data_IF_586590854828
#
_entry.id   IF_586590854828
#
_cell.length_a   1.000
_cell.length_b   1.000
_cell.length_c   1.000
_cell.angle_alpha   90.00
_cell.angle_beta   90.00
_cell.angle_gamma   90.00
#
_symmetry.space_group_name_H-M   'P 1'
#
loop_
_entity.id
_entity.type
_entity.pdbx_description
1 polymer ?
#
# COMPACT_ATOMS: atom_id res chain seq x y z
N UNK A 1 4.65 -6.85 -8.54
CA UNK A 1 4.26 -6.58 -6.81
C UNK A 1 3.00 -5.25 -6.69
N UNK A 2 2.72 -6.49 -5.35
CA UNK A 2 1.68 -5.58 -4.98
C UNK A 2 1.70 -4.90 -3.73
N UNK A 3 1.94 -3.44 -3.47
CA UNK A 3 2.43 -3.35 -1.98
C UNK A 3 1.18 -2.89 -1.01
N UNK A 4 -0.10 -2.68 -1.58
CA UNK A 4 -1.23 -2.43 -0.92
C UNK A 4 -1.15 -3.44 -0.29
N UNK A 5 -1.47 -5.03 -0.69
CA UNK A 5 -1.49 -6.24 0.06
C UNK A 5 -0.67 -7.12 0.69
N UNK A 6 0.97 -6.20 0.10
CA UNK A 6 2.25 -6.66 0.32
C UNK A 6 2.54 -8.20 0.08
N UNK A 7 2.21 -8.20 -1.73
CA UNK A 7 1.96 -9.34 -2.04
C UNK A 7 3.18 -9.29 -3.48
N UNK A 8 4.21 -10.46 -3.75
CA UNK A 8 4.92 -10.25 -4.71
C UNK A 8 4.64 -11.89 -6.02
N UNK A 9 4.91 -11.93 -6.94
CA UNK A 9 4.76 -13.13 -8.05
C UNK A 9 5.99 -12.77 -8.45
N UNK A 10 6.40 -14.47 -7.98
CA UNK A 10 7.94 -14.83 -8.89
C UNK A 10 7.86 -16.08 -9.67
N UNK A 11 8.25 -15.23 -11.30
CA UNK A 11 8.78 -16.44 -12.41
C UNK A 11 9.68 -17.35 -11.77
N UNK A 12 9.70 -18.69 -11.97
CA UNK A 12 10.68 -19.29 -11.50
C UNK A 12 11.03 -20.33 -12.71
N UNK A 13 11.93 -20.84 -13.38
CA UNK A 13 12.77 -21.74 -14.02
C UNK A 13 11.88 -23.22 -13.94
N UNK A 14 11.25 -23.78 -14.27
CA UNK A 14 11.22 -24.84 -14.59
C UNK A 14 12.21 -26.20 -13.85
N UNK A 15 12.58 -26.18 -14.58
CA UNK A 15 14.05 -27.11 -14.42
C UNK A 15 14.75 -26.75 -12.94
N UNK A 16 14.41 -26.07 -12.62
CA UNK A 16 15.03 -26.00 -10.72
C UNK A 16 13.42 -26.52 -9.77
N UNK A 17 12.72 -26.70 -10.34
CA UNK A 17 11.46 -27.65 -9.65
C UNK A 17 11.91 -28.91 -9.50
N UNK A 18 12.03 -29.38 -8.52
CA UNK A 18 11.81 -30.93 -8.23
C UNK A 18 10.92 -31.33 -8.60
N UNK A 19 11.08 -32.66 -9.49
CA UNK A 19 9.55 -33.46 -9.84
C UNK A 19 8.70 -33.76 -8.96
N UNK A 20 9.13 -34.31 -7.75
CA UNK A 20 7.95 -34.18 -6.96
C UNK A 20 7.18 -33.39 -6.75
N UNK A 21 7.36 -31.79 -6.87
CA UNK A 21 6.72 -30.56 -6.17
C UNK A 21 5.28 -30.33 -6.82
N UNK A 22 4.25 -30.01 -6.40
CA UNK A 22 3.17 -30.08 -6.99
C UNK A 22 2.65 -28.76 -6.49
N UNK A 23 2.05 -27.99 -7.56
CA UNK A 23 1.43 -26.42 -7.46
C UNK A 23 0.55 -26.71 -6.06
N UNK A 24 0.37 -25.74 -5.48
CA UNK A 24 -0.53 -25.80 -3.84
C UNK A 24 -1.88 -25.63 -4.46
N UNK A 25 -3.05 -25.76 -3.70
CA UNK A 25 -4.24 -25.52 -4.06
C UNK A 25 -4.76 -24.13 -3.68
N UNK A 26 -5.04 -23.16 -4.20
CA UNK A 26 -5.55 -22.03 -3.54
C UNK A 26 -6.65 -21.52 -3.65
N UNK A 27 -7.68 -21.18 -1.71
CA UNK A 27 -8.61 -21.29 -1.72
C UNK A 27 -8.80 -19.27 -2.23
N UNK A 28 -9.74 -19.37 -3.66
CA UNK A 28 -9.63 -18.22 -4.41
C UNK A 28 -10.90 -17.83 -4.27
N UNK A 29 -12.00 -18.43 -3.82
CA UNK A 29 -13.66 -18.26 -3.58
C UNK A 29 -14.37 -18.06 -2.37
N UNK A 30 -13.80 -18.68 -1.44
CA UNK A 30 -14.50 -18.57 0.25
C UNK A 30 -13.81 -18.33 1.21
N UNK A 31 -14.49 -17.25 2.02
CA UNK A 31 -13.36 -16.57 3.26
C UNK A 31 -13.40 -17.89 3.86
N UNK A 32 -12.11 -17.84 4.50
CA UNK A 32 -12.22 -18.62 5.38
C UNK A 32 -13.16 -18.83 6.85
N UNK A 33 -13.02 -19.92 6.89
CA UNK A 33 -14.56 -20.35 8.72
C UNK A 33 -13.40 -20.36 9.68
N UNK A 34 -14.15 -19.52 10.66
CA UNK A 34 -13.86 -19.22 11.67
C UNK A 34 -13.75 -20.21 12.31
N UNK A 35 -12.48 -21.08 13.27
CA UNK A 35 -12.86 -22.57 14.01
C UNK A 35 -11.98 -23.71 13.10
N UNK A 36 -11.81 -23.04 11.94
CA UNK A 36 -11.23 -24.14 11.28
C UNK A 36 -9.53 -24.83 11.42
N UNK A 37 -9.04 -25.64 11.40
CA UNK A 37 -7.31 -25.79 11.97
C UNK A 37 -6.65 -25.70 10.45
N UNK A 38 -5.44 -25.03 10.95
CA UNK A 38 -4.69 -24.09 10.20
C UNK A 38 -3.30 -24.73 10.71
N UNK A 39 -2.06 -24.56 8.99
CA UNK A 39 -0.87 -24.94 9.41
C UNK A 39 -0.65 -23.56 9.25
N UNK A 40 0.23 -22.76 10.02
CA UNK A 40 1.47 -21.36 9.28
C UNK A 40 2.69 -22.27 9.07
N UNK A 41 3.09 -22.57 7.53
CA UNK A 41 4.73 -22.62 7.19
C UNK A 41 5.55 -21.75 6.85
N UNK A 42 7.00 -21.88 7.40
CA UNK A 42 7.88 -21.12 6.90
C UNK A 42 9.17 -20.97 7.50
N UNK A 43 10.16 -20.74 7.97
CA UNK A 43 11.57 -20.56 7.91
C UNK A 43 11.87 -20.47 9.03
N UNK A 44 11.21 -19.99 10.26
CA UNK A 44 11.31 -18.90 11.63
C UNK A 44 13.18 -19.00 12.38
N UNK A 45 13.81 -18.14 12.42
CA UNK A 45 14.67 -17.96 13.17
C UNK A 45 15.87 -18.38 11.77
N UNK A 46 16.14 -18.98 10.93
CA UNK A 46 16.44 -19.91 10.28
C UNK A 46 16.40 -20.93 10.09
N UNK A 47 15.26 -21.68 11.37
CA UNK A 47 15.25 -23.16 11.13
C UNK A 47 14.13 -24.05 9.91
N UNK A 48 14.97 -24.44 9.56
CA UNK A 48 14.28 -25.05 8.02
C UNK A 48 13.16 -25.70 8.30
N UNK A 49 11.87 -25.47 7.16
CA UNK A 49 11.00 -26.37 6.93
C UNK A 49 10.18 -26.41 8.60
N UNK A 50 9.56 -25.58 9.51
CA UNK A 50 9.10 -25.07 10.36
C UNK A 50 7.68 -24.98 10.08
N UNK A 51 7.03 -25.60 10.92
CA UNK A 51 5.37 -25.64 10.80
C UNK A 51 4.64 -25.36 12.02
N UNK A 52 3.49 -24.49 12.58
CA UNK A 52 2.80 -24.36 13.79
C UNK A 52 1.37 -24.78 13.13
N UNK A 53 0.75 -25.00 14.11
CA UNK A 53 -0.62 -25.31 14.03
C UNK A 53 -1.63 -24.07 15.13
N UNK A 54 -2.86 -23.97 14.34
CA UNK A 54 -3.62 -23.15 15.21
C UNK A 54 -4.95 -23.29 14.72
N UNK A 55 -5.81 -22.33 14.71
CA UNK A 55 -7.18 -22.28 14.21
C UNK A 55 -7.26 -20.80 13.29
N UNK A 56 -8.31 -20.98 12.47
CA UNK A 56 -8.85 -19.31 12.43
C UNK A 56 -9.47 -18.76 13.50
N UNK A 57 -8.90 -17.70 13.66
CA UNK A 57 -9.83 -17.21 15.12
C UNK A 57 -11.00 -16.02 14.53
N UNK A 58 -10.50 -15.67 12.89
CA UNK A 58 -11.30 -14.45 12.27
C UNK A 58 -11.38 -14.10 11.56
N UNK A 59 -12.02 -13.24 10.77
CA UNK A 59 -11.75 -12.25 9.66
C UNK A 59 -11.72 -11.41 10.02
N UNK A 60 -11.07 -9.96 9.40
CA UNK A 60 -10.59 -8.48 9.78
C UNK A 60 -10.55 -7.92 8.98
N UNK A 61 -11.18 -6.66 9.45
CA UNK A 61 -10.53 -5.86 8.39
C UNK A 61 -9.78 -4.40 9.29
N UNK A 62 -8.52 -4.59 8.82
CA UNK A 62 -8.01 -3.84 9.89
C UNK A 62 -6.31 -2.90 8.85
N UNK A 63 -5.92 -1.81 8.78
CA UNK A 63 -5.14 -0.88 7.92
C UNK A 63 -5.28 -1.01 6.56
N UNK A 64 -6.69 -0.62 6.69
CA UNK A 64 -6.83 -0.83 5.12
C UNK A 64 -6.91 -2.50 4.28
N UNK A 65 -7.35 -3.12 4.64
CA UNK A 65 -6.72 -4.73 4.54
C UNK A 65 -7.73 -5.77 4.94
N UNK A 66 -8.18 -6.51 4.33
CA UNK A 66 -8.51 -8.17 4.80
C UNK A 66 -7.54 -8.79 5.06
N UNK A 67 -7.71 -9.52 6.43
CA UNK A 67 -6.98 -10.14 7.21
C UNK A 67 -7.81 -11.96 7.64
N UNK A 68 -6.97 -13.00 7.54
CA UNK A 68 -7.27 -14.28 7.99
C UNK A 68 -6.32 -14.20 9.58
N UNK A 69 -6.90 -13.76 10.63
CA UNK A 69 -6.49 -13.95 11.88
C UNK A 69 -6.36 -15.58 12.20
N UNK A 70 -5.12 -15.94 13.23
CA UNK A 70 -5.20 -17.10 13.54
C UNK A 70 -4.39 -16.91 14.84
N UNK A 71 -4.21 -18.25 15.31
CA UNK A 71 -3.29 -18.14 17.05
C UNK A 71 -2.49 -19.23 16.65
N UNK A 72 -1.91 -19.50 15.42
CA UNK A 72 -0.93 -20.16 15.11
C UNK A 72 0.21 -19.15 15.31
N UNK A 73 1.22 -19.85 15.58
CA UNK A 73 1.99 -18.82 15.92
C UNK A 73 3.33 -18.42 14.27
N UNK A 74 2.63 -17.15 14.15
CA UNK A 74 3.56 -16.51 13.06
C UNK A 74 4.71 -15.75 13.55
N UNK A 75 6.15 -16.02 13.41
CA UNK A 75 7.24 -15.38 13.68
C UNK A 75 7.88 -14.68 12.54
N UNK A 76 8.98 -13.81 12.54
CA UNK A 76 9.88 -13.13 11.24
C UNK A 76 10.61 -14.60 10.77
N UNK A 77 10.57 -14.89 9.46
CA UNK A 77 10.61 -15.83 8.85
C UNK A 77 9.26 -17.30 8.33
N UNK A 78 8.11 -16.78 8.64
CA UNK A 78 6.94 -17.21 8.05
C UNK A 78 6.56 -16.05 7.30
N UNK A 79 7.05 -15.16 7.16
CA UNK A 79 6.01 -13.68 6.31
C UNK A 79 6.19 -14.24 4.40
N UNK A 80 5.36 -14.78 4.01
CA UNK A 80 5.02 -14.57 2.59
C UNK A 80 5.11 -16.33 2.25
N UNK A 81 5.05 -17.59 3.63
CA UNK A 81 4.91 -18.94 3.35
C UNK A 81 3.32 -18.68 3.83
N UNK A 82 2.60 -19.84 3.33
CA UNK A 82 1.44 -20.41 3.03
C UNK A 82 0.65 -20.34 4.43
N UNK A 83 -0.34 -19.64 4.79
CA UNK A 83 -1.15 -20.77 5.84
C UNK A 83 -2.16 -21.14 5.53
N UNK A 84 -2.24 -22.32 5.29
CA UNK A 84 -2.50 -23.90 4.85
C UNK A 84 -4.47 -24.41 5.70
N UNK A 85 -5.55 -24.34 5.69
CA UNK A 85 -6.72 -25.53 5.88
C UNK A 85 -6.28 -26.63 6.11
N UNK A 86 -6.20 -27.28 7.25
CA UNK A 86 -5.62 -28.78 6.97
C UNK A 86 -6.70 -29.18 6.94
N UNK A 87 -8.13 -29.20 6.59
CA UNK A 87 -8.50 -30.45 6.55
C UNK A 87 -8.91 -30.55 4.57
N UNK A 88 -8.50 -29.22 4.25
CA UNK A 88 -8.64 -29.11 2.85
C UNK A 88 -7.64 -29.31 2.56
N UNK A 89 -6.48 -28.83 2.67
CA UNK A 89 -4.90 -29.24 1.89
C UNK A 89 -5.22 -27.24 1.23
N UNK A 90 -5.80 -26.72 0.99
CA UNK A 90 -5.74 -25.27 0.51
C UNK A 90 -5.06 -24.21 1.29
N UNK A 91 -4.69 -23.92 0.63
CA UNK A 91 -3.75 -22.47 1.24
C UNK A 91 -4.63 -21.12 0.98
N UNK A 92 -5.28 -20.86 2.13
CA UNK A 92 -6.30 -19.63 2.63
C UNK A 92 -5.93 -18.18 2.92
N UNK A 93 -4.58 -18.26 3.35
CA UNK A 93 -3.96 -16.85 3.46
C UNK A 93 -2.19 -16.94 3.37
N UNK A 94 -1.30 -16.05 2.86
CA UNK A 94 -0.11 -15.75 3.31
C UNK A 94 -0.05 -14.77 4.66
N UNK A 95 0.81 -15.81 4.85
CA UNK A 95 1.41 -14.86 6.00
C UNK A 95 1.95 -13.83 6.48
N UNK A 96 1.94 -12.29 6.76
CA UNK A 96 2.50 -11.43 6.88
C UNK A 96 2.92 -10.61 7.89
N UNK A 97 2.24 -10.33 9.16
CA UNK A 97 2.20 -9.61 10.11
C UNK A 97 1.98 -10.31 11.55
N UNK A 98 2.56 -10.08 12.64
CA UNK A 98 1.87 -10.44 14.06
C UNK A 98 1.97 -9.19 14.51
N UNK A 99 1.09 -9.05 15.50
CA UNK A 99 0.81 -7.82 17.13
C UNK A 99 2.73 -8.03 17.54
N UNK A 100 3.27 -6.95 18.14
CA UNK A 100 4.20 -6.98 18.70
C UNK A 100 4.04 -7.84 20.11
N UNK A 101 5.32 -8.70 20.43
CA UNK A 101 5.02 -9.71 21.37
C UNK A 101 4.93 -9.05 22.68
N UNK A 102 4.74 -7.90 22.88
CA UNK A 102 4.49 -6.86 24.07
C UNK A 102 3.35 -6.28 24.61
N UNK A 103 2.37 -6.82 23.41
CA UNK A 103 0.68 -6.63 23.60
C UNK A 103 0.14 -7.67 23.37
N UNK A 104 0.34 -8.65 22.91
CA UNK A 104 -0.33 -9.77 22.72
C UNK A 104 0.72 -11.01 22.31
N UNK A 105 0.26 -12.13 22.56
CA UNK A 105 0.55 -14.11 22.32
C UNK A 105 -0.47 -14.17 21.36
N UNK A 106 -0.45 -15.26 20.34
CA UNK A 106 -0.97 -15.75 19.96
C UNK A 106 -2.31 -15.02 18.39
N UNK A 107 -1.89 -13.87 17.90
CA UNK A 107 -2.41 -12.95 17.27
C UNK A 107 -1.32 -12.94 15.99
N UNK A 108 -1.63 -13.68 14.78
CA UNK A 108 -1.11 -14.19 13.51
C UNK A 108 -1.94 -13.48 13.06
N UNK A 109 -1.47 -12.44 11.08
CA UNK A 109 -2.36 -12.18 10.85
C UNK A 109 -1.62 -13.01 8.86
N UNK A 110 -2.66 -12.95 7.80
CA UNK A 110 -1.92 -13.82 6.90
C UNK A 110 -2.93 -12.80 6.25
N UNK A 111 -2.83 -12.39 4.61
CA UNK A 111 -3.26 -11.97 3.62
C UNK A 111 -4.37 -12.78 3.09
N UNK A 112 -5.98 -12.63 3.22
CA UNK A 112 -6.75 -13.66 2.60
C UNK A 112 -6.47 -14.04 1.25
N UNK A 113 -6.65 -15.30 0.58
CA UNK A 113 -6.41 -15.73 -0.03
C UNK A 113 -6.70 -15.34 -1.03
N UNK A 114 -8.84 -14.70 -1.64
CA UNK A 114 -9.71 -14.56 -1.96
C UNK A 114 -9.48 -13.19 -2.75
N UNK A 115 -8.63 -12.30 -2.09
CA UNK A 115 -7.95 -11.09 -2.28
C UNK A 115 -6.43 -11.32 -3.23
N UNK A 116 -5.70 -11.88 -2.53
CA UNK A 116 -4.25 -12.40 -3.21
C UNK A 116 -4.51 -12.71 -4.75
N UNK A 117 -5.56 -13.82 -4.82
CA UNK A 117 -5.62 -14.13 -6.17
C UNK A 117 -6.35 -13.54 -7.69
N UNK A 118 -7.00 -12.44 -7.35
CA UNK A 118 -7.71 -11.22 -8.12
C UNK A 118 -6.07 -10.61 -8.50
N UNK A 119 -5.17 -10.33 -7.69
CA UNK A 119 -3.65 -9.42 -7.76
C UNK A 119 -2.74 -10.65 -8.75
N UNK A 120 -2.77 -11.95 -8.34
CA UNK A 120 -2.01 -12.71 -8.72
C UNK A 120 -2.37 -12.48 -10.35
N UNK A 121 -3.74 -13.05 -10.66
CA UNK A 121 -4.21 -12.57 -12.02
C UNK A 121 -4.04 -11.47 -12.78
N UNK A 122 -4.14 -10.75 -12.32
CA UNK A 122 -3.70 -8.81 -12.93
C UNK A 122 -2.52 -9.08 -12.97
N UNK A 123 -1.20 -9.15 -12.26
CA UNK A 123 0.32 -9.98 -12.26
C UNK A 123 0.83 -10.65 -12.93
N UNK A 124 -0.04 -12.04 -13.52
CA UNK A 124 -0.07 -13.19 -14.73
C UNK A 124 -0.35 -11.97 -15.96
N UNK A 125 -1.24 -11.70 -15.94
CA UNK A 125 -1.67 -10.95 -17.29
C UNK A 125 -0.74 -9.59 -17.31
N UNK A 126 0.38 -9.21 -16.75
CA UNK A 126 1.02 -8.10 -16.99
C UNK A 126 0.34 -6.83 -16.44
N UNK A 127 -0.50 -7.03 -15.81
CA UNK A 127 -1.86 -6.02 -15.75
C UNK A 127 -1.40 -5.15 -14.30
N UNK A 128 -0.98 -4.05 -14.58
CA UNK A 128 -0.97 -3.30 -13.29
C UNK A 128 -2.29 -3.33 -12.06
N UNK A 129 -1.43 -4.28 -10.76
CA UNK A 129 -2.84 -4.15 -9.95
C UNK A 129 -2.98 -3.39 -9.11
N UNK A 130 -1.80 -1.83 -8.67
CA UNK A 130 -2.03 -0.81 -7.94
C UNK A 130 -3.03 -0.50 -7.96
N UNK A 131 -3.51 -0.05 -6.79
CA UNK A 131 -4.79 0.55 -6.03
C UNK A 131 -4.97 1.90 -7.19
N UNK A 132 -6.55 1.54 -7.38
CA UNK A 132 -6.98 3.07 -8.64
C UNK A 132 -6.95 4.50 -7.42
N UNK A 133 -6.64 5.43 -8.21
CA UNK A 133 -6.71 6.91 -7.60
C UNK A 133 -8.53 6.93 -7.48
N UNK A 134 -8.57 6.89 -5.85
CA UNK A 134 -9.63 7.37 -5.24
C UNK A 134 -10.08 8.52 -4.89
N UNK A 135 -10.54 9.75 -5.62
CA UNK A 135 -10.89 11.26 -5.42
C UNK A 135 -11.76 11.70 -4.13
N UNK A 136 -12.35 10.49 -3.72
CA UNK A 136 -13.11 10.93 -2.04
C UNK A 136 -12.75 10.09 -0.71
N UNK A 137 -13.04 10.62 0.39
CA UNK A 137 -12.97 9.60 1.60
C UNK A 137 -14.25 9.39 2.14
N UNK A 138 -14.05 8.24 3.08
CA UNK A 138 -15.24 7.87 3.80
C UNK A 138 -15.34 8.43 5.01
N UNK A 139 -16.42 9.10 5.53
CA UNK A 139 -17.21 8.48 6.85
C UNK A 139 -16.21 7.37 8.04
N UNK A 140 -15.52 8.04 8.97
CA UNK A 140 -14.92 7.26 9.73
C UNK A 140 -15.86 7.09 10.79
N UNK A 141 -16.55 6.38 10.71
CA UNK A 141 -17.93 5.89 12.08
C UNK A 141 -17.78 4.79 12.05
N UNK A 142 -17.45 4.35 13.75
CA UNK A 142 -17.51 3.06 14.13
C UNK A 142 -18.84 2.19 14.25
N UNK A 143 -19.18 3.15 14.47
CA UNK A 143 -21.15 2.47 14.15
C UNK A 143 -21.71 2.16 12.78
N UNK A 144 -20.94 2.61 11.90
CA UNK A 144 -21.34 2.23 10.60
C UNK A 144 -20.33 1.62 9.66
N UNK A 145 -20.26 0.53 10.50
CA UNK A 145 -19.12 -0.30 9.99
C UNK A 145 -19.28 -1.43 8.46
N UNK A 146 -20.60 -1.11 8.01
CA UNK A 146 -20.50 -1.76 6.51
C UNK A 146 -21.05 -0.87 5.25
N UNK A 147 -20.96 0.38 5.82
CA UNK A 147 -21.35 1.59 4.62
C UNK A 147 -20.54 2.40 4.20
N UNK A 148 -20.32 2.04 2.63
CA UNK A 148 -19.63 3.68 2.06
C UNK A 148 -19.95 4.83 2.06
N UNK A 149 -20.07 5.76 2.94
CA UNK A 149 -20.40 7.13 3.16
C UNK A 149 -19.41 7.82 2.70
N UNK A 150 -19.38 8.82 1.37
CA UNK A 150 -19.24 10.04 1.09
C UNK A 150 -19.14 11.13 2.05
N UNK A 151 -17.23 11.58 2.45
CA UNK A 151 -17.65 12.48 3.78
C UNK A 151 -16.82 13.81 2.61
N UNK A 152 -15.59 13.22 1.79
CA UNK A 152 -15.33 14.70 1.26
C UNK A 152 -14.92 14.34 -0.25
N UNK A 153 -15.08 14.98 -1.32
CA UNK A 153 -15.13 14.90 -2.75
C UNK A 153 -13.28 15.83 -2.99
N UNK A 154 -12.85 15.10 -3.08
CA UNK A 154 -11.18 15.65 -3.66
C UNK A 154 -11.23 16.02 -5.33
N UNK A 155 -11.25 17.79 -6.00
CA UNK A 155 -11.62 18.17 -7.12
C UNK A 155 -9.93 17.83 -7.96
N UNK A 156 -8.72 17.89 -7.08
CA UNK A 156 -7.48 18.65 -7.97
C UNK A 156 -6.80 16.94 -7.94
N UNK A 157 -7.59 15.90 -7.98
CA UNK A 157 -6.93 14.68 -8.42
C UNK A 157 -6.77 14.42 -10.02
N UNK A 158 -5.74 13.15 -10.19
CA UNK A 158 -5.93 12.71 -11.17
C UNK A 158 -7.20 12.65 -12.14
N UNK A 159 -8.40 11.96 -11.41
CA UNK A 159 -9.73 11.66 -11.65
C UNK A 159 -10.62 12.08 -10.64
N UNK A 160 -11.39 12.65 -11.31
CA UNK A 160 -13.04 13.40 -10.61
C UNK A 160 -14.14 12.56 -10.78
N UNK A 161 -14.77 12.02 -9.32
CA UNK A 161 -15.76 11.70 -10.05
C UNK A 161 -17.09 11.71 -9.25
N UNK A 162 -18.22 12.28 -10.15
CA UNK A 162 -19.20 12.77 -10.10
C UNK A 162 -20.00 12.43 -8.48
N UNK A 163 -19.39 12.64 -7.55
CA UNK A 163 -20.06 12.26 -6.87
C UNK A 163 -20.23 13.03 -5.30
N UNK A 164 -21.07 13.20 -4.55
CA UNK A 164 -21.86 14.17 -3.22
C UNK A 164 -20.95 13.75 -1.67
N UNK A 165 -21.26 14.84 -1.51
CA UNK A 165 -21.26 14.45 -0.01
C UNK A 165 -22.54 13.60 0.57
N UNK A 166 -22.38 12.53 1.57
CA UNK A 166 -23.42 11.79 1.96
C UNK A 166 -23.79 10.56 1.12
N UNK A 167 -23.66 10.46 0.08
CA UNK A 167 -24.00 9.54 -1.42
C UNK A 167 -23.47 8.33 -0.70
N UNK A 168 -23.95 7.30 -0.91
CA UNK A 168 -23.22 5.93 -0.12
C UNK A 168 -22.80 4.70 -1.35
N UNK A 169 -21.92 3.98 -1.37
CA UNK A 169 -21.45 3.39 -2.11
C UNK A 169 -21.67 2.22 -2.12
N UNK A 170 -22.50 1.33 -2.97
CA UNK A 170 -22.88 0.12 -2.53
C UNK A 170 -22.34 -0.91 -3.63
N UNK A 171 -22.18 -0.98 -4.82
CA UNK A 171 -21.69 -2.11 -5.51
C UNK A 171 -20.96 -1.68 -6.84
N UNK A 172 -20.71 -2.42 -7.79
CA UNK A 172 -20.52 -2.03 -9.07
C UNK A 172 -21.55 -2.31 -9.46
N UNK A 173 -22.27 -1.79 -10.89
CA UNK A 173 -23.41 -2.15 -11.69
C UNK A 173 -23.26 -3.40 -11.72
N UNK A 174 -22.68 -4.35 -12.57
CA UNK A 174 -22.26 -5.33 -13.52
C UNK A 174 -22.39 -6.61 -12.25
N UNK A 175 -21.84 -6.14 -10.70
CA UNK A 175 -22.02 -7.11 -9.65
C UNK A 175 -22.58 -6.62 -8.70
N UNK A 176 -24.19 -6.35 -8.48
CA UNK A 176 -24.90 -5.90 -7.68
C UNK A 176 -24.91 -6.86 -6.50
N UNK A 177 -24.55 -7.44 -6.96
CA UNK A 177 -24.62 -8.69 -4.92
C UNK A 177 -23.78 -8.62 -4.29
N UNK A 178 -22.41 -7.72 -4.81
CA UNK A 178 -21.11 -8.24 -4.30
C UNK A 178 -21.02 -6.35 -3.85
N UNK A 179 -22.10 -6.44 -2.71
CA UNK A 179 -22.04 -5.19 -2.15
C UNK A 179 -20.24 -4.64 -1.10
N UNK A 180 -20.10 -3.29 -1.29
CA UNK A 180 -19.00 -2.38 -0.24
C UNK A 180 -19.45 -2.62 0.42
N UNK A 181 -18.61 -3.57 1.69
CA UNK A 181 -18.60 -3.00 3.05
C UNK A 181 -17.24 -2.15 3.48
N UNK A 182 -16.47 -2.13 3.14
CA UNK A 182 -15.08 -1.23 3.35
C UNK A 182 -14.50 -0.58 2.44
N UNK A 183 -13.96 -0.01 2.09
CA UNK A 183 -12.57 1.01 1.21
C UNK A 183 -11.79 -0.08 0.44
N UNK A 184 -11.39 -1.02 0.91
CA UNK A 184 -10.46 -2.19 0.61
C UNK A 184 -11.69 -3.66 -1.03
N UNK A 185 -13.08 -3.18 -0.36
CA UNK A 185 -14.06 -3.93 -1.46
C UNK A 185 -14.28 -3.18 -2.84
N UNK A 186 -14.06 -1.58 -2.37
CA UNK A 186 -13.76 -0.40 -3.62
C UNK A 186 -12.72 -1.26 -4.40
N UNK A 187 -11.66 -0.44 -3.58
CA UNK A 187 -10.15 -0.96 -4.48
C UNK A 187 -9.97 -1.91 -4.89
N UNK A 188 -10.87 -3.05 -4.24
CA UNK A 188 -10.31 -3.99 -5.00
C UNK A 188 -11.25 -4.79 -6.40
N UNK A 189 -12.52 -4.22 -5.78
CA UNK A 189 -13.34 -4.28 -7.41
C UNK A 189 -12.85 -3.46 -8.61
N UNK A 190 -12.12 -2.53 -8.14
CA UNK A 190 -11.71 -1.29 -8.92
C UNK A 190 -10.54 -1.52 -9.71
N UNK A 191 -9.36 -3.03 -9.24
CA UNK A 191 -8.01 -2.86 -9.25
C UNK A 191 -7.88 -3.67 -10.83
N UNK A 192 -7.28 -3.11 -11.38
CA UNK A 192 -6.94 -3.54 -12.84
C UNK A 192 -7.63 -2.80 -13.99
N UNK A 193 -8.70 -1.96 -13.67
CA UNK A 193 -9.59 -1.48 -14.11
C UNK A 193 -8.96 0.04 -15.06
N UNK A 194 -9.07 0.48 -16.37
CA UNK A 194 -8.83 1.54 -16.42
C UNK A 194 -9.89 2.08 -17.28
N UNK A 195 -10.71 3.44 -17.55
CA UNK A 195 -11.59 4.18 -17.84
C UNK A 195 -12.75 4.28 -16.79
N UNK A 196 -13.85 4.15 -17.87
CA UNK A 196 -15.08 4.33 -17.23
C UNK A 196 -15.82 3.36 -16.46
N UNK A 197 -16.53 2.85 -15.16
CA UNK A 197 -17.09 2.14 -14.74
C UNK A 197 -18.13 2.33 -13.60
N UNK A 198 -19.21 2.10 -13.71
CA UNK A 198 -20.23 2.50 -13.15
C UNK A 198 -20.47 1.74 -11.88
N UNK A 199 -20.83 2.59 -10.84
CA UNK A 199 -21.21 2.48 -9.24
C UNK A 199 -22.56 2.52 -9.32
N UNK A 200 -23.17 1.48 -8.56
CA UNK A 200 -24.73 1.75 -7.92
C UNK A 200 -24.39 2.41 -6.48
N UNK A 201 -25.18 3.38 -6.47
CA UNK A 201 -24.91 4.73 -5.31
C UNK A 201 -26.59 4.63 -4.88
N UNK A 202 -26.64 4.96 -3.35
CA UNK A 202 -27.84 5.49 -2.92
C UNK A 202 -27.31 7.04 -2.68
N UNK A 203 -28.33 7.73 -3.22
CA UNK A 203 -28.37 9.35 -2.97
C UNK A 203 -30.20 9.86 -2.55
N UNK A 204 -29.91 10.61 -1.54
CA UNK A 204 -31.32 10.91 -0.81
C UNK A 204 -31.93 9.58 -0.94
N UNK A 205 -31.89 8.14 -0.33
CA UNK A 205 -32.44 7.56 -0.44
C UNK A 205 -33.01 6.81 -1.91
N UNK A 206 -32.50 7.30 -2.97
CA UNK A 206 -33.07 6.55 -4.52
C UNK A 206 -31.44 5.63 -4.54
N UNK A 207 -31.60 4.77 -5.38
CA UNK A 207 -30.59 3.74 -5.95
C UNK A 207 -29.99 4.56 -7.10
N UNK A 208 -28.96 4.65 -7.76
CA UNK A 208 -28.44 5.56 -8.96
C UNK A 208 -27.30 4.60 -9.23
N UNK A 209 -27.39 5.08 -10.91
CA UNK A 209 -26.00 4.42 -11.32
C UNK A 209 -25.37 5.95 -11.93
N UNK A 210 -24.04 5.84 -11.10
CA UNK A 210 -23.26 7.02 -11.36
C UNK A 210 -21.64 6.55 -12.61
N UNK A 211 -21.24 6.99 -13.48
CA UNK A 211 -19.98 6.47 -14.17
C UNK A 211 -18.68 7.34 -13.75
N UNK A 212 -17.79 6.58 -12.92
CA UNK A 212 -16.55 7.18 -12.58
C UNK A 212 -15.59 6.52 -13.47
N UNK A 213 -14.81 7.40 -13.56
CA UNK A 213 -13.40 7.10 -13.68
C UNK A 213 -12.44 6.40 -13.42
N UNK A 214 -11.59 4.72 -13.47
CA UNK A 214 -10.72 4.43 -12.51
C UNK A 214 -9.70 4.71 -13.49
N UNK A 215 -8.70 4.95 -12.88
CA UNK A 215 -7.31 4.79 -13.46
C UNK A 215 -6.73 4.38 -11.78
N UNK A 216 -5.73 3.34 -12.22
CA UNK A 216 -4.53 2.70 -11.50
C UNK A 216 -3.35 4.04 -11.19
N UNK A 217 -3.17 3.54 -9.80
CA UNK A 217 -1.75 4.25 -9.38
C UNK A 217 -0.71 3.84 -10.11
N UNK A 218 0.02 4.44 -10.44
CA UNK A 218 2.05 3.86 -11.29
C UNK A 218 2.43 2.74 -10.52
N UNK A 219 2.71 1.95 -10.73
CA UNK A 219 3.56 0.95 -10.51
C UNK A 219 4.73 1.82 -9.38
N UNK A 220 4.96 1.01 -8.19
CA UNK A 220 6.24 1.42 -7.33
C UNK A 220 7.47 1.40 -7.62
N UNK A 221 7.50 0.14 -8.33
CA UNK A 221 8.71 -0.40 -9.17
C UNK A 221 9.26 0.36 -10.44
N UNK A 222 8.05 1.23 -10.69
CA UNK A 222 8.44 2.09 -12.38
C UNK A 222 8.94 3.76 -11.40
N UNK A 223 8.90 3.95 -10.65
CA UNK A 223 9.11 5.46 -9.48
C UNK A 223 10.52 5.21 -10.07
N UNK A 224 10.83 7.29 -10.11
CA UNK A 224 11.61 7.95 -10.53
C UNK A 224 12.36 8.65 -9.08
N UNK A 225 12.63 8.00 -8.20
CA UNK A 225 13.16 8.98 -6.85
C UNK A 225 14.58 9.84 -7.29
N UNK A 226 14.74 10.39 -6.40
CA UNK A 226 15.83 11.81 -6.46
C UNK A 226 16.49 11.13 -5.36
N UNK A 227 18.02 10.95 -5.18
CA UNK A 227 18.40 10.84 -3.94
C UNK A 227 19.71 12.23 -4.10
N UNK A 228 20.12 12.75 -2.88
CA UNK A 228 21.00 13.30 -2.81
C UNK A 228 21.43 13.21 -1.32
N UNK A 229 22.87 14.00 -0.89
CA UNK A 229 23.29 13.87 0.48
C UNK A 229 22.84 12.89 0.55
N UNK A 230 22.71 11.55 0.60
CA UNK A 230 22.03 10.30 1.56
C UNK A 230 20.46 10.40 1.43
N UNK A 231 20.19 11.41 1.43
CA UNK A 231 18.30 11.02 1.17
C UNK A 231 17.88 10.97 -0.09
N UNK A 232 16.93 10.40 -0.27
CA UNK A 232 16.02 9.44 -1.36
C UNK A 232 14.38 10.46 -0.92
N UNK A 233 13.92 10.78 -2.21
CA UNK A 233 12.85 11.87 -2.22
C UNK A 233 12.19 11.00 -3.15
N UNK A 234 10.71 10.95 -3.67
CA UNK A 234 10.03 10.20 -4.00
C UNK A 234 8.82 11.12 -4.09
N UNK A 235 7.66 10.13 -5.12
CA UNK A 235 5.95 10.25 -4.76
C UNK A 235 5.85 9.79 -3.38
N UNK A 236 4.58 10.38 -2.97
CA UNK A 236 4.23 9.65 -1.64
C UNK A 236 4.14 7.82 -1.77
N UNK A 237 4.47 6.90 -0.91
CA UNK A 237 3.98 5.50 -1.05
C UNK A 237 2.84 5.73 -0.80
N UNK A 238 2.30 4.69 -1.15
CA UNK A 238 1.09 4.20 -0.92
C UNK A 238 0.63 3.46 -0.08
N UNK A 239 -0.29 4.40 0.84
CA UNK A 239 -0.54 4.17 2.71
C UNK A 239 -1.78 3.72 2.59
N UNK A 240 -2.15 2.63 3.16
CA UNK A 240 -3.56 1.85 3.32
C UNK A 240 -4.91 2.85 3.62
N UNK A 241 -4.85 3.74 4.63
CA UNK A 241 -5.66 4.61 5.14
C UNK A 241 -5.61 5.98 5.21
N UNK A 242 -4.66 6.40 4.03
CA UNK A 242 -3.97 8.06 4.19
C UNK A 242 -5.21 8.11 3.38
N UNK A 243 -6.00 8.95 3.53
CA UNK A 243 -6.68 10.59 2.35
C UNK A 243 -5.37 11.38 1.67
N UNK A 244 -5.23 11.00 0.63
CA UNK A 244 -4.04 11.43 -0.42
C UNK A 244 -3.85 13.29 0.46
N UNK A 245 -2.39 13.05 0.36
CA UNK A 245 -1.98 14.33 0.46
C UNK A 245 -2.20 15.45 -0.69
N UNK A 246 -3.34 16.14 -0.53
CA UNK A 246 -3.50 17.64 -1.06
C UNK A 246 -2.90 18.37 -1.35
N UNK A 247 -1.19 18.17 -0.68
CA UNK A 247 -0.68 19.58 -1.25
C UNK A 247 0.98 18.75 -2.20
N UNK A 248 0.60 18.08 -2.71
CA UNK A 248 1.50 16.93 -3.80
C UNK A 248 3.23 17.28 -3.61
N UNK A 249 3.55 17.20 -2.50
CA UNK A 249 4.48 17.01 -1.59
C UNK A 249 5.36 15.99 -1.64
N UNK A 250 6.76 15.91 -2.35
CA UNK A 250 7.63 15.08 -2.40
C UNK A 250 7.70 14.68 -0.67
N UNK A 251 7.59 12.85 -1.01
CA UNK A 251 7.68 11.72 0.45
C UNK A 251 9.61 11.83 1.00
N UNK A 252 9.75 12.04 1.85
CA UNK A 252 11.06 11.61 2.04
C UNK A 252 11.10 9.94 2.38
N UNK A 253 11.68 9.34 1.46
CA UNK A 253 11.59 7.16 1.71
C UNK A 253 12.21 7.15 2.20
N UNK A 254 13.87 7.48 2.52
CA UNK A 254 14.78 7.06 3.12
C UNK A 254 15.26 8.37 3.46
N UNK A 255 16.87 7.96 4.14
CA UNK A 255 17.80 8.98 5.18
C UNK A 255 18.72 7.84 5.41
N UNK A 256 19.96 7.85 4.79
CA UNK A 256 21.38 6.99 5.42
C UNK A 256 21.73 7.39 6.31
N UNK A 257 21.71 6.46 7.77
CA UNK A 257 22.36 6.85 8.43
C UNK A 257 23.40 7.67 8.88
N UNK A 258 24.46 7.80 8.40
CA UNK A 258 26.03 8.63 8.19
C UNK A 258 26.08 9.27 7.53
N UNK A 259 24.48 9.74 6.80
CA UNK A 259 24.71 10.78 5.84
C UNK A 259 24.74 12.21 6.01
N UNK A 260 25.12 12.61 4.93
CA UNK A 260 24.94 14.63 5.21
C UNK A 260 23.45 14.50 5.70
N UNK A 261 22.98 13.74 5.03
CA UNK A 261 20.90 14.55 5.42
C UNK A 261 20.77 13.73 6.41
N UNK A 262 21.57 13.13 7.05
CA UNK A 262 21.19 12.31 8.78
C UNK A 262 21.70 13.27 9.91
N UNK A 263 22.95 13.79 9.39
CA UNK A 263 23.57 14.81 10.53
C UNK A 263 22.97 15.82 10.49
N UNK A 264 22.69 16.80 9.26
CA UNK A 264 21.48 17.57 9.27
C UNK A 264 20.21 17.63 10.10
N UNK A 265 19.97 16.23 10.74
CA UNK A 265 18.55 16.36 11.15
C UNK A 265 17.24 15.90 10.42
N UNK A 266 17.42 16.08 9.03
CA UNK A 266 16.33 15.06 8.47
C UNK A 266 15.58 13.95 8.58
N UNK A 267 14.64 13.16 8.52
CA UNK A 267 14.45 12.00 9.04
C UNK A 267 13.51 11.53 7.98
N UNK A 268 13.56 10.56 7.66
CA UNK A 268 12.43 9.97 6.59
C UNK A 268 11.06 10.02 7.00
N UNK A 269 9.87 9.32 6.21
CA UNK A 269 8.78 8.88 6.60
C UNK A 269 7.76 10.52 6.65
N UNK A 270 8.62 12.02 5.87
CA UNK A 270 7.77 12.62 6.11
C UNK A 270 8.08 13.14 4.41
N UNK A 271 6.85 15.02 4.70
CA UNK A 271 7.48 15.28 3.29
C UNK A 271 8.40 16.35 3.02
N UNK A 272 8.80 16.60 1.84
CA UNK A 272 9.49 17.62 1.44
C UNK A 272 8.78 19.05 0.97
N UNK A 273 8.29 19.75 1.96
CA UNK A 273 7.56 21.12 1.89
C UNK A 273 8.63 22.39 1.11
N UNK A 274 9.34 22.47 1.36
CA UNK A 274 10.07 23.42 0.22
C UNK A 274 11.46 22.96 0.11
N UNK A 275 12.30 23.85 -0.63
CA UNK A 275 13.67 23.76 -0.65
C UNK A 275 13.86 25.55 -1.15
N UNK A 276 14.82 26.20 -0.23
CA UNK A 276 14.93 27.73 -0.12
C UNK A 276 13.85 28.42 -0.30
N UNK A 277 13.02 28.07 -0.21
CA UNK A 277 11.81 28.64 0.58
C UNK A 277 10.41 28.56 -0.77
N UNK A 278 11.25 27.84 -1.75
CA UNK A 278 10.31 26.90 -3.35
C UNK A 278 9.63 25.70 -2.80
N UNK A 279 8.50 25.94 -3.23
CA UNK A 279 7.55 24.57 -3.36
C UNK A 279 8.12 23.94 -4.68
N UNK A 280 8.70 22.58 -4.33
CA UNK A 280 9.00 21.90 -5.25
C UNK A 280 8.00 20.07 -5.36
N UNK A 281 7.36 20.16 -6.59
CA UNK A 281 6.41 18.93 -7.03
C UNK A 281 6.87 18.15 -7.89
N UNK A 282 8.05 17.67 -8.09
CA UNK A 282 8.48 16.31 -8.99
C UNK A 282 9.55 16.24 -8.57
N UNK A 283 10.09 15.25 -8.91
CA UNK A 283 11.26 14.32 -8.65
C UNK A 283 12.27 14.86 -9.58
N UNK A 284 11.79 15.48 -10.82
CA UNK A 284 12.55 15.99 -11.87
C UNK A 284 12.84 17.58 -11.49
N UNK A 285 12.18 18.23 -11.15
CA UNK A 285 12.52 19.73 -11.03
C UNK A 285 13.08 19.21 -9.59
N UNK A 286 12.85 18.77 -8.49
CA UNK A 286 14.16 18.53 -7.32
C UNK A 286 15.27 18.28 -7.67
N UNK A 287 15.76 17.65 -8.52
CA UNK A 287 16.57 16.53 -9.32
C UNK A 287 17.49 18.15 -9.88
N UNK A 288 16.98 18.58 -10.74
CA UNK A 288 17.50 20.04 -11.79
C UNK A 288 17.73 20.59 -10.86
N UNK A 289 17.32 21.30 -9.93
CA UNK A 289 17.40 22.52 -8.49
C UNK A 289 18.67 22.11 -7.94
N UNK A 290 19.00 20.55 -7.15
CA UNK A 290 19.89 20.04 -6.20
C UNK A 290 21.02 19.79 -6.98
N UNK A 291 21.25 19.81 -8.00
CA UNK A 291 22.15 19.37 -9.39
C UNK A 291 22.82 20.52 -9.25
N UNK A 292 21.48 21.55 -9.87
CA UNK A 292 22.57 22.99 -10.00
C UNK A 292 23.03 23.67 -8.64
N UNK A 293 22.79 23.41 -7.25
CA UNK A 293 23.46 23.58 -5.99
C UNK A 293 24.29 22.55 -5.56
N UNK A 294 24.24 21.39 -6.03
CA UNK A 294 25.86 20.51 -6.16
C UNK A 294 27.02 21.81 -7.09
N UNK A 295 26.97 21.38 -8.04
CA UNK A 295 27.76 22.19 -9.23
C UNK A 295 28.01 23.83 -8.85
N UNK A 296 27.18 24.42 -7.86
CA UNK A 296 27.61 25.56 -6.94
C UNK A 296 28.41 25.24 -5.83
N UNK A 297 28.69 24.45 -5.28
CA UNK A 297 28.64 23.98 -4.01
C UNK A 297 28.06 24.75 -3.11
N UNK A 298 26.96 24.91 -3.32
CA UNK A 298 25.94 26.04 -2.49
C UNK A 298 25.17 24.86 -1.18
N UNK A 299 25.36 25.62 -0.46
CA UNK A 299 24.18 24.58 0.76
C UNK A 299 22.49 25.65 0.60
N UNK A 300 22.00 24.00 0.44
CA UNK A 300 20.25 24.22 0.65
C UNK A 300 19.55 24.35 2.20
N UNK A 301 18.62 25.09 2.07
CA UNK A 301 17.53 25.01 3.14
C UNK A 301 16.30 23.67 2.68
N UNK A 302 16.43 22.76 3.64
CA UNK A 302 15.15 21.86 2.86
C UNK A 302 14.15 22.62 4.38
N UNK A 303 12.46 22.63 3.88
CA UNK A 303 11.33 22.74 4.91
C UNK A 303 10.94 21.10 4.51
N UNK A 304 11.00 20.26 6.31
CA UNK A 304 10.42 18.90 5.82
C UNK A 304 9.31 18.87 6.66
N UNK A 305 7.76 18.24 6.68
CA UNK A 305 6.67 18.05 7.46
C UNK A 305 6.48 16.65 7.87
N UNK A 306 6.46 16.62 8.87
CA UNK A 306 6.29 15.62 9.23
C UNK A 306 4.87 15.32 9.98
N UNK A 307 3.83 14.19 10.22
CA UNK A 307 2.90 13.89 10.80
C UNK A 307 2.81 13.28 12.27
N UNK A 308 3.40 13.89 13.36
CA UNK A 308 2.92 12.64 14.14
C UNK A 308 1.67 12.15 14.79
N UNK A 309 1.43 11.10 14.48
CA UNK A 309 0.40 10.56 14.79
C UNK A 309 -0.11 9.70 16.36
N UNK A 310 1.10 9.73 17.13
CA UNK A 310 0.49 9.45 18.69
C UNK A 310 0.39 10.50 19.27
N UNK A 311 0.17 12.00 19.20
CA UNK A 311 -0.61 12.59 19.50
C UNK A 311 -1.21 13.60 18.89
N UNK A 312 -2.40 13.91 18.09
CA UNK A 312 -3.38 14.33 17.99
C UNK A 312 -3.08 14.73 16.31
N UNK A 313 -2.35 13.56 15.49
CA UNK A 313 -1.80 14.19 14.28
C UNK A 313 -1.66 15.67 14.19
N UNK A 314 -0.35 15.63 14.76
CA UNK A 314 -0.28 17.45 15.10
C UNK A 314 1.18 16.99 13.65
N UNK A 315 0.90 18.20 12.86
CA UNK A 315 1.75 18.66 11.78
C UNK A 315 2.97 19.38 12.59
N UNK A 316 4.19 18.88 12.31
CA UNK A 316 6.08 19.87 12.90
C UNK A 316 6.22 20.28 11.05
N UNK A 317 7.04 21.39 11.22
CA UNK A 317 7.65 21.43 9.92
C UNK A 317 9.00 21.81 10.83
N UNK A 318 10.10 21.37 10.15
CA UNK A 318 11.64 20.96 10.40
C UNK A 318 12.62 21.94 9.40
N UNK A 319 13.13 23.04 9.67
CA UNK A 319 13.94 23.47 8.56
C UNK A 319 15.41 22.84 9.05
N UNK A 320 16.47 22.03 7.60
CA UNK A 320 17.60 22.09 7.53
C UNK A 320 18.70 22.74 6.47
N UNK A 321 19.51 22.88 7.13
CA UNK A 321 20.67 22.94 5.97
C UNK A 321 21.57 22.37 5.99
N UNK A 322 21.53 21.87 4.46
CA UNK A 322 22.20 20.57 3.81
C UNK A 322 23.55 21.32 2.59
N UNK A 323 25.04 20.53 3.00
CA UNK A 323 25.67 20.45 1.78
C UNK A 323 24.94 19.37 0.59
N UNK A 324 24.57 20.14 -0.73
CA UNK A 324 24.50 19.34 -2.02
C UNK A 324 25.36 18.52 -2.44
N UNK A 325 25.26 16.79 -2.33
CA UNK A 325 26.60 15.76 -3.11
C UNK A 325 25.69 14.96 -3.49
N UNK A 326 26.10 14.42 -4.40
CA UNK A 326 25.49 13.10 -5.09
C UNK A 326 24.63 13.24 -5.43
N UNK A 327 24.04 14.01 -5.89
CA UNK A 327 22.59 14.38 -7.10
C UNK A 327 22.54 13.33 -8.15
N UNK A 328 21.37 12.65 -8.27
CA UNK A 328 20.80 11.31 -8.85
C UNK A 328 19.10 11.10 -9.11
N UNK A 329 18.79 10.98 -9.93
CA UNK A 329 17.66 10.20 -9.90
C UNK A 329 18.07 8.35 -10.24
N UNK A 330 17.14 7.98 -9.05
CA UNK A 330 17.50 6.38 -8.79
C UNK A 330 16.01 5.78 -9.38
N UNK A 331 16.04 4.53 -9.24
CA UNK A 331 15.02 3.99 -10.14
C UNK A 331 15.12 3.17 -10.91
N UNK A 332 14.36 2.04 -11.63
CA UNK A 332 15.01 1.01 -12.21
C UNK A 332 15.19 1.52 -14.15
N UNK A 333 14.34 2.75 -14.14
CA UNK A 333 14.59 2.84 -15.95
C UNK A 333 14.78 4.51 -14.95
N UNK A 334 16.02 4.92 -14.12
CA UNK A 334 15.88 6.50 -13.78
C UNK A 334 17.24 6.71 -15.23
N UNK A 335 17.25 8.00 -15.66
CA UNK A 335 17.58 8.81 -17.05
C UNK A 335 19.15 9.01 -16.17
N UNK A 336 20.53 9.06 -16.74
CA UNK A 336 21.53 9.07 -16.12
C UNK A 336 21.68 10.79 -16.14
N UNK A 337 21.01 11.63 -15.60
CA UNK A 337 21.07 12.77 -15.13
C UNK A 337 19.41 12.91 -14.79
N UNK A 338 19.34 14.56 -14.55
CA UNK A 338 18.02 15.36 -14.22
C UNK A 338 17.36 15.87 -15.24
N UNK A 339 17.94 15.99 -16.45
CA UNK A 339 16.97 16.31 -17.73
C UNK A 339 16.66 15.56 -18.41
#
# INVERSE_FOLDING_TARGET
VDHLLDLAVLKISTYRIPAFAKAANLECDAKPVIGSPVGAYGHPFSLDYSGTRGIVSGNRYRWGRYWVQTDAAINSGNSGGPLINLDTGKVIGINSATYSKRMSEGLGFAVQMIRACRVFKLLENEVNPSPPYIPISFAADEQIQDELVVAAVYRKQPVVWPLNLGDRLSALAEEPEKKFKHQADLIHALRGRNGPVELLIERSGKMRTVTVTSKARPKLTGRIGVHASGIIFDTEPLKDDEVMNPDDFLFIQSVAETSIGALSGVRAWGYLASVDGKAIKTTRELCTYLSSAEAADKKVKLVTRHVDWDYRAQTRYSSHEITVRNVKLVGPHAPKGCG
#
